data_IF_917951681048
#
_entry.id   IF_917951681048
#
_cell.length_a   1.000
_cell.length_b   1.000
_cell.length_c   1.000
_cell.angle_alpha   90.00
_cell.angle_beta   90.00
_cell.angle_gamma   90.00
#
_symmetry.space_group_name_H-M   'P 1'
#
loop_
_entity.id
_entity.type
_entity.pdbx_description
1 polymer ?
#
# COMPACT_ATOMS: atom_id res chain seq x y z
N UNK A 1 37.73 -31.81 56.62
CA UNK A 1 37.48 -30.08 56.67
C UNK A 1 36.52 -29.82 55.61
N UNK A 2 35.30 -29.43 56.14
CA UNK A 2 33.90 -28.85 55.37
C UNK A 2 33.57 -28.98 54.34
N UNK A 3 32.68 -29.89 54.26
CA UNK A 3 30.69 -29.07 54.21
C UNK A 3 30.34 -28.94 52.68
N UNK A 4 29.56 -29.10 52.07
CA UNK A 4 28.62 -29.47 51.34
C UNK A 4 28.19 -27.56 50.30
N UNK A 5 27.24 -27.79 49.72
CA UNK A 5 26.25 -26.66 48.74
C UNK A 5 26.06 -26.23 47.85
N UNK A 6 25.35 -27.46 46.31
CA UNK A 6 23.85 -26.86 46.58
C UNK A 6 24.22 -25.33 45.04
N UNK A 7 23.72 -25.78 43.97
CA UNK A 7 22.10 -25.29 43.00
C UNK A 7 22.27 -25.44 41.44
N UNK A 8 21.70 -26.62 41.54
CA UNK A 8 21.07 -26.78 40.28
C UNK A 8 19.85 -26.34 40.24
N UNK A 9 19.92 -25.73 39.00
CA UNK A 9 17.84 -25.25 38.54
C UNK A 9 17.84 -25.39 36.84
N UNK A 10 17.79 -26.40 36.27
CA UNK A 10 17.17 -26.93 35.25
C UNK A 10 15.71 -26.49 35.14
N UNK A 11 15.09 -25.37 34.58
CA UNK A 11 14.36 -24.54 33.99
C UNK A 11 13.97 -25.69 32.29
N UNK A 12 12.92 -26.68 32.34
CA UNK A 12 12.45 -26.79 31.15
C UNK A 12 11.51 -25.91 30.89
N UNK A 13 11.01 -25.90 29.76
CA UNK A 13 9.22 -25.07 29.28
C UNK A 13 9.43 -24.82 27.91
N UNK A 14 8.77 -25.35 27.15
CA UNK A 14 7.63 -24.77 25.81
C UNK A 14 8.00 -23.79 25.25
N UNK A 15 7.79 -24.51 23.67
CA UNK A 15 7.40 -23.39 22.50
C UNK A 15 8.39 -22.10 22.19
N UNK A 16 9.03 -22.22 21.44
CA UNK A 16 9.75 -20.96 20.79
C UNK A 16 8.32 -20.58 19.81
N UNK A 17 7.36 -19.85 19.97
CA UNK A 17 6.50 -19.88 19.13
C UNK A 17 6.55 -17.75 19.64
N UNK A 18 7.33 -17.46 18.39
CA UNK A 18 7.34 -16.05 18.67
C UNK A 18 7.15 -15.66 16.73
N UNK A 19 5.47 -16.46 16.33
CA UNK A 19 5.72 -15.98 15.53
C UNK A 19 4.96 -14.54 16.07
N UNK A 20 5.27 -13.60 15.75
CA UNK A 20 5.16 -12.37 15.78
C UNK A 20 3.59 -12.30 15.17
N UNK A 21 2.79 -12.32 15.75
CA UNK A 21 1.45 -11.86 15.38
C UNK A 21 1.25 -10.13 15.05
N UNK A 22 1.77 -10.14 13.98
CA UNK A 22 2.00 -8.36 13.75
C UNK A 22 0.56 -8.01 14.38
N UNK A 23 0.81 -6.94 15.09
CA UNK A 23 -0.54 -6.12 15.90
C UNK A 23 -0.94 -5.41 14.53
N UNK A 24 -2.10 -5.34 14.43
CA UNK A 24 -2.97 -4.31 13.48
C UNK A 24 -2.83 -2.91 14.53
N UNK A 25 -1.57 -2.41 14.45
CA UNK A 25 -1.87 -1.53 15.72
C UNK A 25 -2.64 -0.35 14.35
N UNK A 26 -3.65 0.49 14.82
CA UNK A 26 -4.27 1.37 13.89
C UNK A 26 -4.13 2.07 13.58
N UNK A 27 -3.82 2.01 11.65
CA UNK A 27 -2.82 2.68 10.99
C UNK A 27 -3.56 4.25 11.11
N UNK A 28 -3.24 5.31 10.45
CA UNK A 28 -3.76 6.57 10.59
C UNK A 28 -4.50 6.33 9.25
N UNK A 29 -5.74 6.74 9.59
CA UNK A 29 -7.34 6.96 8.21
C UNK A 29 -6.72 8.24 7.40
N UNK A 30 -6.60 7.97 5.94
CA UNK A 30 -6.36 8.94 5.26
C UNK A 30 -7.11 9.19 4.34
N UNK A 31 -7.49 10.10 4.27
CA UNK A 31 -9.31 10.47 3.59
C UNK A 31 -8.79 11.25 2.44
N UNK A 32 -8.93 9.85 1.15
CA UNK A 32 -8.72 10.44 -0.31
C UNK A 32 -9.14 11.49 -0.81
N UNK A 33 -10.42 11.62 0.30
CA UNK A 33 -11.18 13.36 -0.16
C UNK A 33 -12.34 12.72 -1.14
N UNK A 34 -12.27 12.23 -2.07
CA UNK A 34 -13.29 10.98 -3.23
C UNK A 34 -13.78 9.58 -2.50
N UNK A 35 -14.48 9.24 -3.08
CA UNK A 35 -14.95 7.75 -2.76
C UNK A 35 -13.81 7.12 -4.02
N UNK A 36 -13.14 6.91 -3.46
CA UNK A 36 -11.51 6.35 -3.95
C UNK A 36 -12.27 5.00 -4.24
N UNK A 37 -12.16 4.34 -5.39
CA UNK A 37 -12.92 3.60 -6.12
C UNK A 37 -12.18 2.22 -6.64
N UNK A 38 -10.66 2.49 -6.30
CA UNK A 38 -9.98 1.33 -6.42
C UNK A 38 -8.38 2.17 -5.61
N UNK A 39 -7.50 0.87 -5.05
CA UNK A 39 -6.15 1.41 -4.70
C UNK A 39 -4.95 0.14 -4.88
N UNK A 40 -4.20 0.40 -5.26
CA UNK A 40 -2.76 -0.43 -5.18
C UNK A 40 -1.23 0.04 -4.60
N UNK A 41 -0.97 -0.74 -3.79
CA UNK A 41 0.30 -0.97 -2.97
C UNK A 41 1.43 -1.86 -3.85
N UNK A 42 2.75 -0.41 -3.88
CA UNK A 42 3.75 -1.33 -3.81
C UNK A 42 5.26 0.05 -3.58
N UNK A 43 6.15 -0.38 -3.25
CA UNK A 43 7.35 0.43 -3.37
C UNK A 43 7.90 1.33 -4.58
N UNK A 44 6.85 2.16 -5.19
CA UNK A 44 7.37 3.52 -6.47
C UNK A 44 8.08 4.11 -6.48
N UNK A 45 8.71 4.30 -5.00
CA UNK A 45 10.14 5.14 -4.92
C UNK A 45 11.28 4.64 -4.79
N UNK A 46 11.38 3.32 -4.00
CA UNK A 46 12.52 2.63 -4.20
C UNK A 46 12.97 2.67 -2.88
N UNK A 47 12.08 3.09 -1.70
CA UNK A 47 13.04 3.39 -0.22
C UNK A 47 12.99 2.23 0.33
N UNK A 48 12.23 1.23 0.00
CA UNK A 48 11.76 -0.07 0.56
C UNK A 48 10.81 0.17 1.73
N UNK A 49 9.69 1.11 1.83
CA UNK A 49 8.41 1.23 2.18
C UNK A 49 7.31 0.87 1.35
N UNK A 50 6.36 0.33 1.60
CA UNK A 50 5.39 0.41 0.86
C UNK A 50 4.45 1.71 0.59
N UNK A 51 4.64 1.90 -0.59
CA UNK A 51 3.05 3.33 -1.21
C UNK A 51 2.43 3.06 -1.21
N UNK A 52 1.31 4.00 -1.50
CA UNK A 52 -0.02 3.78 -1.93
C UNK A 52 -0.86 4.53 -3.30
N UNK A 53 -1.02 3.63 -3.89
CA UNK A 53 -1.72 4.90 -5.62
C UNK A 53 -3.48 4.27 -5.03
N UNK A 54 -3.81 5.43 -5.03
CA UNK A 54 -5.39 5.38 -5.30
C UNK A 54 -6.17 6.09 -6.67
N UNK A 55 -7.25 6.40 -7.02
CA UNK A 55 -8.13 6.98 -7.81
C UNK A 55 -8.85 7.71 -7.46
N UNK A 56 -9.13 8.85 -7.47
CA UNK A 56 -10.19 10.09 -7.06
C UNK A 56 -10.64 10.63 -8.31
N UNK A 57 -12.33 11.22 -7.57
CA UNK A 57 -12.82 11.72 -8.68
C UNK A 57 -13.64 13.16 -8.38
N UNK A 58 -12.64 13.80 -7.38
CA UNK A 58 -12.61 15.29 -6.80
C UNK A 58 -12.20 16.27 -7.93
N UNK A 59 -12.26 16.13 -9.20
CA UNK A 59 -11.75 17.11 -9.81
C UNK A 59 -11.22 16.05 -11.01
N UNK A 60 -10.49 16.50 -11.71
CA UNK A 60 -10.30 15.72 -13.34
C UNK A 60 -9.64 14.36 -12.46
N UNK A 61 -10.20 13.33 -13.32
CA UNK A 61 -10.30 11.67 -12.84
C UNK A 61 -8.15 11.60 -13.07
N UNK A 62 -7.98 11.08 -11.41
CA UNK A 62 -6.42 11.10 -11.33
C UNK A 62 -6.26 10.18 -10.34
N UNK A 63 -4.83 9.47 -10.53
CA UNK A 63 -4.32 8.69 -9.79
C UNK A 63 -3.26 9.37 -8.71
N UNK A 64 -3.14 9.25 -7.99
CA UNK A 64 -2.70 9.51 -6.51
C UNK A 64 -1.60 8.48 -5.91
N UNK A 65 -0.62 9.57 -5.73
CA UNK A 65 0.48 8.77 -4.79
C UNK A 65 0.80 9.16 -3.53
N UNK A 66 0.86 8.30 -2.38
CA UNK A 66 0.86 8.50 -1.38
C UNK A 66 2.67 7.58 -0.71
N UNK A 67 3.55 8.50 -0.60
CA UNK A 67 4.63 7.49 -0.07
C UNK A 67 4.86 7.31 0.94
N UNK A 68 5.07 6.00 1.13
CA UNK A 68 5.26 5.21 2.70
C UNK A 68 6.03 6.12 3.82
N UNK A 69 6.57 5.66 4.69
CA UNK A 69 7.50 6.11 5.70
C UNK A 69 7.48 5.14 6.65
N UNK A 70 9.01 4.70 7.15
CA UNK A 70 9.46 4.06 8.57
C UNK A 70 8.51 3.71 9.27
N UNK A 71 8.39 4.89 9.49
CA UNK A 71 7.40 5.04 10.75
C UNK A 71 5.36 4.83 10.24
N UNK A 72 5.18 4.22 9.04
CA UNK A 72 4.01 3.46 8.66
C UNK A 72 3.54 4.87 8.33
N UNK A 73 3.72 6.49 8.02
CA UNK A 73 2.86 7.11 7.48
C UNK A 73 2.94 7.40 6.52
N UNK A 74 2.15 8.20 5.78
CA UNK A 74 2.51 8.32 4.31
C UNK A 74 2.18 9.70 3.84
N UNK A 75 3.32 10.13 2.99
CA UNK A 75 3.33 11.83 2.44
C UNK A 75 3.13 11.98 1.21
N UNK A 76 2.79 12.96 0.89
CA UNK A 76 2.75 13.59 -0.27
C UNK A 76 3.44 12.95 -1.62
N UNK A 77 3.05 12.30 -2.21
CA UNK A 77 3.51 11.94 -3.81
C UNK A 77 2.65 12.52 -4.93
N UNK A 78 3.29 11.91 -6.02
CA UNK A 78 3.04 12.04 -7.34
C UNK A 78 1.41 12.21 -7.58
N UNK A 79 0.61 12.85 -7.85
CA UNK A 79 -0.64 13.28 -9.08
C UNK A 79 -0.81 12.80 -10.54
N UNK A 80 -1.38 12.35 -10.58
CA UNK A 80 -1.58 11.98 -12.19
C UNK A 80 -2.64 11.84 -13.03
N UNK A 81 -3.08 13.03 -13.54
CA UNK A 81 -4.18 13.33 -14.37
C UNK A 81 -4.88 12.70 -15.25
N UNK A 82 -5.80 12.08 -15.45
CA UNK A 82 -6.50 10.77 -16.69
C UNK A 82 -7.06 12.24 -17.32
N UNK A 83 -7.59 11.59 -18.63
CA UNK A 83 -8.19 12.23 -19.59
C UNK A 83 -9.41 11.37 -19.82
N UNK A 84 -9.64 10.50 -19.15
CA UNK A 84 -11.07 9.59 -19.04
C UNK A 84 -11.32 9.02 -17.56
N UNK A 85 -12.46 8.06 -17.38
CA UNK A 85 -12.76 8.16 -15.75
C UNK A 85 -12.80 6.50 -15.37
N UNK A 86 -11.00 6.48 -14.12
CA UNK A 86 -10.81 5.23 -14.24
C UNK A 86 -11.50 4.37 -13.52
N UNK A 87 -11.70 2.89 -13.69
CA UNK A 87 -12.69 2.18 -12.59
C UNK A 87 -11.74 0.80 -11.92
N UNK A 88 -10.29 0.99 -12.17
CA UNK A 88 -9.69 0.05 -11.43
C UNK A 88 -7.90 0.67 -11.40
N UNK A 89 -7.10 -0.01 -10.51
CA UNK A 89 -5.88 0.10 -10.58
C UNK A 89 -5.20 -1.01 -9.68
N UNK A 90 -4.04 -1.24 -10.82
CA UNK A 90 -3.19 -2.65 -10.09
C UNK A 90 -1.73 -2.05 -10.24
N UNK A 91 -0.61 -2.95 -9.17
CA UNK A 91 0.67 -2.19 -9.26
C UNK A 91 1.24 -3.69 -9.66
N UNK A 92 2.29 -3.54 -10.49
CA UNK A 92 3.16 -4.80 -10.65
C UNK A 92 4.77 -4.25 -11.51
N UNK A 93 5.73 -5.43 -11.39
CA UNK A 93 6.73 -4.82 -13.01
C UNK A 93 6.14 -5.66 -13.69
N UNK A 94 5.90 -4.75 -14.75
CA UNK A 94 5.48 -5.47 -16.09
C UNK A 94 6.37 -5.58 -17.53
N UNK A 95 7.57 -4.54 -17.00
CA UNK A 95 8.69 -4.53 -17.83
C UNK A 95 9.83 -4.82 -17.78
N UNK A 96 10.05 -5.52 -16.70
CA UNK A 96 10.94 -6.12 -15.73
C UNK A 96 11.61 -5.05 -15.54
N UNK A 97 11.94 -4.28 -14.83
CA UNK A 97 13.19 -3.06 -14.37
C UNK A 97 13.35 -3.39 -13.16
N UNK A 98 12.78 -4.16 -12.38
CA UNK A 98 12.48 -4.20 -10.67
C UNK A 98 11.56 -3.18 -10.35
N UNK A 99 10.90 -2.25 -10.96
CA UNK A 99 10.33 -0.66 -10.82
C UNK A 99 9.09 -1.26 -10.72
N UNK A 100 8.21 -1.29 -9.56
CA UNK A 100 6.91 -1.30 -9.74
C UNK A 100 5.77 -0.14 -10.77
N UNK A 101 5.38 -0.73 -12.11
CA UNK A 101 4.61 0.33 -12.73
C UNK A 101 3.08 -0.17 -12.05
N UNK A 102 2.06 0.85 -12.74
CA UNK A 102 0.49 0.91 -12.81
C UNK A 102 -0.30 1.02 -13.40
N UNK A 103 -0.87 0.11 -13.60
CA UNK A 103 -1.75 -0.37 -14.75
C UNK A 103 -3.11 0.13 -14.29
N UNK A 104 -4.03 1.28 -15.32
CA UNK A 104 -5.25 1.66 -15.01
C UNK A 104 -6.40 1.49 -16.16
N UNK A 105 -7.05 0.60 -15.48
CA UNK A 105 -8.37 0.58 -16.08
C UNK A 105 -9.29 1.41 -16.45
N UNK A 106 -9.78 2.34 -17.55
CA UNK A 106 -10.75 3.27 -17.71
C UNK A 106 -11.61 2.89 -18.36
N UNK A 107 -13.25 3.57 -18.16
CA UNK A 107 -14.04 3.62 -18.72
C UNK A 107 -14.15 4.33 -20.25
N UNK A 108 -14.44 4.51 -21.23
CA UNK A 108 -14.30 6.07 -22.00
C UNK A 108 -15.08 6.29 -22.08
N UNK A 109 -15.54 7.72 -21.42
CA UNK A 109 -17.20 8.20 -21.66
C UNK A 109 -17.18 8.37 -23.29
N UNK A 110 -18.44 7.67 -23.67
CA UNK A 110 -19.19 7.41 -24.45
C UNK A 110 -19.88 8.87 -24.62
N UNK A 111 -19.14 9.32 -25.66
CA UNK A 111 -19.69 10.70 -26.88
C UNK A 111 -20.91 10.49 -27.57
N UNK A 112 -22.02 10.25 -26.73
CA UNK A 112 -23.16 9.87 -27.94
C UNK A 112 -23.37 12.02 -28.80
N UNK A 113 -22.47 11.81 -29.32
CA UNK A 113 -22.98 12.61 -30.42
C UNK A 113 -22.28 12.66 -31.72
N UNK A 114 -22.37 11.75 -32.41
CA UNK A 114 -22.58 11.69 -34.06
C UNK A 114 -23.88 10.97 -34.31
N UNK A 115 -25.31 11.05 -33.99
CA UNK A 115 -26.40 10.37 -34.26
C UNK A 115 -27.30 11.66 -34.92
N UNK A 116 -26.98 12.84 -34.97
CA UNK A 116 -27.50 14.01 -35.88
C UNK A 116 -26.55 14.84 -36.97
N UNK A 117 -26.37 14.22 -37.87
CA UNK A 117 -26.60 14.96 -39.25
C UNK A 117 -27.45 14.51 -40.34
#
# INVERSE_FOLDING_TARGET
MKTSGIALILVICAAATLASAQQFVRAPIYSAGSPSVSVATADFNGDGYPDLAFLSDLGPAAINIRLGTADGNFNMGQQVTLGATPVSLLAGDWNGDGVPDLAVGVSPWIRTQELRS
#
